data_IF_093725954980
#
_entry.id   IF_093725954980
#
_cell.length_a   1.000
_cell.length_b   1.000
_cell.length_c   1.000
_cell.angle_alpha   90.00
_cell.angle_beta   90.00
_cell.angle_gamma   90.00
#
_symmetry.space_group_name_H-M   'P 1'
#
loop_
_entity.id
_entity.type
_entity.pdbx_description
1 polymer ?
#
# COMPACT_ATOMS: atom_id res chain seq x y z
N UNK A 1 -2.73 3.15 20.47
CA UNK A 1 -2.40 2.95 18.83
C UNK A 1 -1.29 3.76 18.49
N UNK A 2 0.03 3.33 18.32
CA UNK A 2 0.92 4.09 17.61
C UNK A 2 0.79 5.05 16.51
N UNK A 3 0.71 6.29 16.39
CA UNK A 3 0.79 7.41 14.78
C UNK A 3 2.18 7.19 14.59
N UNK A 4 1.73 6.68 13.20
CA UNK A 4 3.01 6.94 12.10
C UNK A 4 3.28 8.73 12.39
N UNK A 5 4.66 8.82 11.98
CA UNK A 5 5.02 10.15 11.32
C UNK A 5 5.03 10.60 10.40
N UNK A 6 4.53 11.96 10.20
CA UNK A 6 4.07 12.33 8.51
C UNK A 6 5.06 12.55 7.94
N UNK A 7 6.12 12.39 8.07
CA UNK A 7 7.54 12.59 7.51
C UNK A 7 7.72 11.43 7.03
N UNK A 8 7.72 10.06 7.80
CA UNK A 8 7.77 8.90 7.33
C UNK A 8 6.74 8.43 6.48
N UNK A 9 5.33 9.01 6.52
CA UNK A 9 4.21 8.88 4.98
C UNK A 9 5.09 9.20 4.15
N UNK A 10 5.32 10.17 4.30
CA UNK A 10 5.99 10.99 2.93
C UNK A 10 6.91 10.07 2.42
N UNK A 11 7.89 9.83 2.81
CA UNK A 11 8.98 9.31 2.63
C UNK A 11 8.03 7.51 1.69
N UNK A 12 7.68 7.20 2.20
CA UNK A 12 7.07 5.57 1.92
C UNK A 12 6.00 5.89 0.81
N UNK A 13 5.42 6.99 0.77
CA UNK A 13 4.78 7.73 -0.60
C UNK A 13 5.61 7.69 -1.92
N UNK A 14 6.95 8.60 -1.28
CA UNK A 14 7.94 9.02 -2.82
C UNK A 14 8.81 7.72 -3.02
N UNK A 15 8.63 6.58 -2.29
CA UNK A 15 9.48 5.87 -2.44
C UNK A 15 8.32 4.52 -3.26
N UNK A 16 7.23 4.10 -3.00
CA UNK A 16 5.93 3.58 -3.68
C UNK A 16 5.86 4.70 -5.63
N UNK A 17 5.59 5.19 -5.38
CA UNK A 17 6.13 6.27 -6.60
C UNK A 17 7.37 6.43 -7.54
N UNK A 18 8.02 6.17 -6.61
CA UNK A 18 9.64 6.14 -7.37
C UNK A 18 9.57 4.40 -8.10
N UNK A 19 8.83 3.40 -7.44
CA UNK A 19 8.54 2.36 -8.05
C UNK A 19 7.83 1.96 -9.17
N UNK A 20 6.93 3.00 -9.58
CA UNK A 20 5.86 2.73 -10.54
C UNK A 20 4.61 2.84 -9.99
N UNK A 21 4.02 2.56 -8.49
CA UNK A 21 2.90 2.98 -8.10
C UNK A 21 2.15 3.75 -8.23
N UNK A 22 1.16 3.83 -8.53
CA UNK A 22 0.40 5.21 -8.53
C UNK A 22 -1.05 5.24 -7.58
N UNK A 23 -1.25 6.14 -7.48
CA UNK A 23 -2.72 6.35 -6.42
C UNK A 23 -3.66 6.21 -6.97
N UNK A 24 -4.45 5.15 -6.19
CA UNK A 24 -5.55 4.69 -7.09
C UNK A 24 -6.63 5.44 -6.34
N UNK A 25 -6.88 5.39 -5.06
CA UNK A 25 -7.89 5.65 -4.20
C UNK A 25 -7.74 7.22 -3.21
N UNK A 26 -8.57 8.24 -3.83
CA UNK A 26 -8.27 9.83 -3.51
C UNK A 26 -9.34 9.33 -1.91
N UNK A 27 -10.31 8.64 -1.97
CA UNK A 27 -11.41 9.16 -0.86
C UNK A 27 -10.66 8.54 0.52
N UNK A 28 -9.84 7.04 0.55
CA UNK A 28 -9.68 6.52 1.35
C UNK A 28 -10.57 5.51 2.05
N UNK A 29 -10.05 4.59 2.05
CA UNK A 29 -11.19 3.81 3.31
C UNK A 29 -10.36 3.17 4.80
N UNK A 30 -11.54 2.37 5.17
CA UNK A 30 -11.37 2.13 6.97
C UNK A 30 -10.49 1.25 7.02
N UNK A 31 -8.88 1.44 8.27
CA UNK A 31 -7.60 1.03 8.04
C UNK A 31 -8.45 -0.36 9.82
N UNK A 32 -7.98 -1.76 8.55
CA UNK A 32 -8.07 -2.91 9.68
C UNK A 32 -7.50 -2.91 11.05
N UNK A 33 -6.23 -2.16 11.04
CA UNK A 33 -5.13 -2.04 12.10
C UNK A 33 -5.98 -0.78 13.22
N UNK A 34 -6.50 0.51 12.75
CA UNK A 34 -6.35 1.73 13.34
C UNK A 34 -8.06 2.45 13.45
N UNK A 35 -8.64 1.81 12.88
CA UNK A 35 -10.30 1.98 12.62
C UNK A 35 -10.60 3.91 11.55
N UNK A 36 -9.11 4.45 11.64
CA UNK A 36 -9.75 5.27 11.03
C UNK A 36 -10.04 5.38 9.18
N UNK A 37 -10.41 5.54 8.25
CA UNK A 37 -10.81 6.43 7.14
C UNK A 37 -9.54 7.08 6.61
N UNK A 38 -8.37 6.20 6.68
CA UNK A 38 -7.15 6.78 6.13
C UNK A 38 -6.25 5.61 5.67
N UNK A 39 -6.58 4.61 5.03
CA UNK A 39 -5.80 3.67 3.87
C UNK A 39 -5.86 4.29 3.25
N UNK A 40 -4.55 4.82 1.94
CA UNK A 40 -4.24 4.71 0.87
C UNK A 40 -4.25 3.82 -0.04
N UNK A 41 -4.89 3.66 -1.32
CA UNK A 41 -4.35 2.30 -2.52
C UNK A 41 -3.58 2.99 -3.48
N UNK A 42 -2.34 2.15 -3.28
CA UNK A 42 -1.80 2.29 -3.84
C UNK A 42 -1.38 1.18 -5.27
N UNK A 43 -1.41 1.48 -6.73
CA UNK A 43 -1.67 0.25 -7.76
C UNK A 43 -0.55 -0.02 -8.64
N UNK A 44 0.14 -1.04 -8.67
CA UNK A 44 1.44 -1.35 -9.63
C UNK A 44 0.85 -2.34 -11.14
N UNK A 45 0.30 -1.82 -11.93
CA UNK A 45 -0.33 -3.36 -13.54
C UNK A 45 1.45 -3.04 -14.07
N UNK A 46 1.14 -4.16 -14.54
CA UNK A 46 1.96 -4.64 -15.70
C UNK A 46 1.58 -5.69 -16.65
N UNK A 47 2.81 -5.91 -18.01
CA UNK A 47 1.92 -7.02 -18.65
C UNK A 47 2.30 -8.64 -18.05
N UNK A 48 2.72 -8.47 -16.81
CA UNK A 48 3.42 -9.91 -16.44
C UNK A 48 2.50 -9.78 -15.50
N UNK A 49 1.49 -8.69 -14.26
CA UNK A 49 0.77 -8.87 -13.56
C UNK A 49 1.02 -7.48 -12.86
N UNK A 50 0.06 -7.05 -11.62
CA UNK A 50 -0.28 -5.96 -10.78
C UNK A 50 0.39 -6.48 -9.29
N UNK A 51 0.44 -5.58 -8.18
CA UNK A 51 0.72 -5.29 -7.08
C UNK A 51 0.08 -3.99 -6.53
N UNK A 52 -1.00 -4.19 -5.53
CA UNK A 52 -1.87 -3.15 -5.02
C UNK A 52 -1.54 -3.42 -3.37
N UNK A 53 -0.51 -1.76 -2.73
CA UNK A 53 -0.36 -2.04 -1.82
C UNK A 53 -1.81 -0.99 -1.20
N UNK A 54 -2.25 -1.23 0.22
CA UNK A 54 -3.22 -0.17 0.69
C UNK A 54 -1.97 -0.33 2.00
N UNK A 55 -1.95 1.15 2.29
CA UNK A 55 -1.03 1.99 3.52
C UNK A 55 -2.23 2.83 4.28
N UNK A 56 -1.99 2.66 5.49
CA UNK A 56 -2.68 3.43 6.50
C UNK A 56 -1.88 5.22 6.32
N UNK A 57 -2.01 6.05 6.33
CA UNK A 57 -1.44 7.09 6.73
C UNK A 57 -1.36 7.97 7.89
N UNK A 58 -2.33 7.26 8.49
CA UNK A 58 -2.40 7.33 10.48
C UNK A 58 -1.65 6.21 11.00
N UNK A 59 -1.77 4.90 11.12
CA UNK A 59 -1.15 4.17 11.83
C UNK A 59 0.62 3.57 11.25
N UNK A 60 0.84 3.58 9.85
CA UNK A 60 1.63 3.17 9.05
C UNK A 60 1.23 1.28 8.63
N UNK A 61 0.34 0.69 8.85
CA UNK A 61 -0.06 -0.51 8.62
C UNK A 61 -0.20 -0.64 7.25
N UNK A 62 0.39 -1.47 6.58
CA UNK A 62 0.15 -1.77 4.97
C UNK A 62 -0.24 -3.11 4.58
N UNK A 63 -0.97 -3.53 4.03
CA UNK A 63 -0.97 -4.60 3.56
C UNK A 63 -1.02 -4.78 1.60
N UNK A 64 -0.28 -6.01 1.04
CA UNK A 64 -0.34 -6.10 -0.32
C UNK A 64 -1.09 -7.28 -0.70
N UNK A 65 -1.22 -7.18 -2.24
CA UNK A 65 -2.02 -7.75 -3.05
C UNK A 65 -1.27 -8.30 -4.45
N UNK A 66 -0.96 -9.39 -4.78
CA UNK A 66 -0.18 -9.53 -5.76
C UNK A 66 -1.56 -9.91 -6.97
N UNK A 67 -1.69 -9.32 -8.33
CA UNK A 67 -2.49 -9.69 -9.38
C UNK A 67 -2.21 -10.49 -10.43
N UNK A 68 -2.27 -11.19 -10.40
CA UNK A 68 -1.66 -12.45 -11.87
C UNK A 68 -2.21 -11.78 -13.34
N UNK A 69 -1.21 -12.05 -14.06
CA UNK A 69 -1.63 -11.63 -15.41
C UNK A 69 -2.86 -11.89 -16.26
N UNK A 70 -4.04 -11.35 -16.37
CA UNK A 70 -5.22 -11.36 -17.49
C UNK A 70 -5.96 -12.33 -16.26
N UNK A 71 -5.89 -12.57 -15.30
CA UNK A 71 -6.84 -12.89 -13.62
C UNK A 71 -7.45 -11.33 -13.19
N UNK A 72 -8.93 -11.47 -12.46
CA UNK A 72 -9.04 -10.41 -11.49
C UNK A 72 -8.65 -10.87 -10.37
N UNK A 73 -8.29 -12.27 -10.11
CA UNK A 73 -7.87 -12.88 -8.53
C UNK A 73 -6.36 -11.79 -8.30
N UNK A 74 -6.34 -11.62 -7.07
CA UNK A 74 -6.00 -10.81 -6.35
C UNK A 74 -4.91 -11.85 -4.60
N UNK A 75 -4.51 -12.08 -4.46
CA UNK A 75 -3.46 -13.20 -3.67
C UNK A 75 -3.22 -12.14 -2.39
N UNK A 76 -3.77 -12.16 -1.30
CA UNK A 76 -3.09 -11.28 -0.23
C UNK A 76 -1.74 -11.93 0.34
N UNK A 77 -1.02 -10.63 0.81
CA UNK A 77 0.09 -11.17 1.15
C UNK A 77 0.28 -11.25 2.89
N UNK A 78 0.17 -12.03 3.38
CA UNK A 78 -0.63 -12.16 5.12
C UNK A 78 0.65 -11.45 6.01
N UNK A 79 1.83 -11.77 5.89
CA UNK A 79 3.21 -11.32 6.01
C UNK A 79 3.78 -10.56 5.54
N UNK A 80 3.11 -9.42 4.92
CA UNK A 80 4.29 -8.13 3.92
C UNK A 80 4.40 -7.35 5.05
N UNK A 81 5.68 -6.83 4.84
CA UNK A 81 6.33 -5.50 5.26
C UNK A 81 6.74 -4.78 4.40
N UNK A 82 6.10 -3.72 4.55
CA UNK A 82 6.52 -2.39 3.43
C UNK A 82 7.62 -1.56 3.57
N UNK A 83 7.96 -1.65 4.72
CA UNK A 83 9.54 -1.13 4.86
C UNK A 83 10.82 -2.27 4.37
N UNK A 84 10.23 -3.22 4.46
CA UNK A 84 11.43 -4.22 4.07
C UNK A 84 10.74 -4.51 1.92
N UNK A 85 10.34 -4.22 2.31
CA UNK A 85 9.79 -4.41 0.64
C UNK A 85 10.28 -3.44 -0.08
N UNK A 86 10.05 -1.85 0.78
CA UNK A 86 11.02 -0.93 -0.25
C UNK A 86 12.38 -0.38 0.01
N UNK A 87 13.08 -1.44 0.84
CA UNK A 87 14.15 -1.30 1.29
C UNK A 87 14.56 0.29 2.08
N UNK A 88 13.36 0.53 3.35
CA UNK A 88 14.02 1.93 3.92
C UNK A 88 13.95 1.47 5.06
#
# INVERSE_FOLDING_TARGET
>A
MAKIDPSRVDELRRALVKRGFKHDDPLGHECAGCGEFAVVRYVLQSRLGGRDIDLCIRCGLARSWSRRAGTEDREEEAEFDLIRFLRL
#
